data_IF_558758816963
#
_entry.id   IF_558758816963
#
_cell.length_a   1.000
_cell.length_b   1.000
_cell.length_c   1.000
_cell.angle_alpha   90.00
_cell.angle_beta   90.00
_cell.angle_gamma   90.00
#
_symmetry.space_group_name_H-M   'P 1'
#
loop_
_entity.id
_entity.type
_entity.pdbx_description
1 polymer ?
#
# COMPACT_ATOMS: atom_id res chain seq x y z
N UNK A 1 -9.52 16.14 -38.23
CA UNK A 1 -8.17 15.33 -38.42
C UNK A 1 -8.65 13.66 -38.89
N UNK A 2 -8.00 13.22 -39.85
CA UNK A 2 -8.23 12.05 -40.08
C UNK A 2 -7.51 10.96 -39.07
N UNK A 3 -8.20 9.72 -39.20
CA UNK A 3 -7.98 8.34 -37.88
C UNK A 3 -6.12 8.27 -38.59
N UNK A 4 -5.72 8.55 -39.50
CA UNK A 4 -4.31 8.23 -39.83
C UNK A 4 -3.52 9.47 -39.28
N UNK A 5 -4.17 10.47 -39.03
CA UNK A 5 -3.34 11.79 -38.84
C UNK A 5 -3.29 11.52 -37.06
N UNK A 6 -4.98 11.22 -36.23
CA UNK A 6 -4.56 10.99 -35.18
C UNK A 6 -3.32 9.68 -34.61
N UNK A 7 -3.57 8.99 -36.00
CA UNK A 7 -2.89 7.88 -35.27
C UNK A 7 -1.04 8.23 -34.96
N UNK A 8 -0.62 9.00 -36.24
CA UNK A 8 0.54 9.64 -35.98
C UNK A 8 1.04 10.44 -34.99
N UNK A 9 -0.07 11.66 -34.67
CA UNK A 9 0.27 12.47 -33.38
C UNK A 9 0.01 11.21 -32.22
N UNK A 10 -0.83 10.44 -31.82
CA UNK A 10 -0.65 9.64 -31.07
C UNK A 10 0.66 8.58 -30.50
N UNK A 11 1.81 8.10 -32.11
CA UNK A 11 2.88 7.55 -31.84
C UNK A 11 3.55 8.61 -31.79
N UNK A 12 3.55 10.00 -32.18
CA UNK A 12 4.68 11.05 -31.50
C UNK A 12 4.92 11.06 -30.19
N UNK A 13 3.52 11.38 -29.61
CA UNK A 13 3.33 11.53 -28.27
C UNK A 13 3.61 10.61 -27.51
N UNK A 14 3.85 9.26 -27.62
CA UNK A 14 4.03 7.79 -27.19
C UNK A 14 6.05 8.18 -27.09
N UNK A 15 6.01 8.39 -27.90
CA UNK A 15 7.52 8.94 -28.14
C UNK A 15 8.15 9.35 -27.36
N UNK A 16 7.78 10.84 -27.12
CA UNK A 16 8.43 12.02 -26.43
C UNK A 16 7.97 11.13 -24.95
N UNK A 17 6.70 10.47 -25.09
CA UNK A 17 6.58 9.72 -23.40
C UNK A 17 7.75 9.24 -22.84
N UNK A 18 8.20 8.21 -24.03
CA UNK A 18 9.01 6.80 -23.87
C UNK A 18 10.70 8.12 -23.78
N UNK A 19 11.17 8.46 -24.20
CA UNK A 19 12.32 10.01 -23.91
C UNK A 19 11.94 10.39 -22.39
N UNK A 20 11.19 11.12 -21.97
CA UNK A 20 10.80 11.61 -20.46
C UNK A 20 11.07 10.30 -19.75
N UNK A 21 10.41 9.13 -20.02
CA UNK A 21 10.92 8.11 -18.77
C UNK A 21 11.89 7.26 -19.00
N UNK A 22 13.12 7.62 -20.23
CA UNK A 22 14.36 7.19 -19.70
C UNK A 22 15.40 8.30 -19.13
N UNK A 23 14.71 9.79 -19.54
CA UNK A 23 15.26 10.38 -18.53
C UNK A 23 14.83 10.67 -17.53
N UNK A 24 14.18 9.80 -16.73
CA UNK A 24 13.61 9.49 -15.76
C UNK A 24 12.36 10.35 -15.04
N UNK A 25 12.21 11.23 -15.90
CA UNK A 25 10.89 12.46 -15.75
C UNK A 25 9.70 11.36 -15.71
N UNK A 26 9.27 10.84 -14.82
CA UNK A 26 7.99 9.87 -15.01
C UNK A 26 6.68 10.73 -15.03
N UNK A 27 6.82 11.66 -14.69
CA UNK A 27 5.42 12.92 -14.69
C UNK A 27 5.05 13.71 -15.87
N UNK A 28 6.08 13.58 -16.77
CA UNK A 28 5.89 14.38 -18.47
C UNK A 28 5.80 13.01 -18.66
N UNK A 29 6.05 11.82 -18.49
CA UNK A 29 6.16 10.84 -19.47
C UNK A 29 4.29 10.28 -19.01
N UNK A 30 4.19 10.29 -18.11
CA UNK A 30 2.74 10.05 -17.87
C UNK A 30 1.85 10.92 -18.53
N UNK A 31 2.15 12.59 -18.83
CA UNK A 31 1.46 13.37 -19.78
C UNK A 31 1.46 13.18 -21.49
N UNK A 32 2.92 12.95 -21.27
CA UNK A 32 2.71 12.18 -22.60
C UNK A 32 1.84 10.70 -23.16
N UNK A 33 2.09 10.24 -22.45
CA UNK A 33 1.33 8.84 -22.79
C UNK A 33 -0.21 8.97 -22.58
N UNK A 34 -0.63 10.22 -21.53
CA UNK A 34 -2.38 9.95 -21.78
C UNK A 34 -2.33 10.81 -22.80
N UNK A 35 -1.42 12.02 -23.60
CA UNK A 35 -2.18 12.47 -24.73
C UNK A 35 -2.08 11.42 -25.79
N UNK A 36 -1.40 10.46 -26.06
CA UNK A 36 -1.27 9.35 -26.77
C UNK A 36 -2.15 8.62 -26.48
N UNK A 37 -2.63 8.52 -25.63
CA UNK A 37 -4.41 7.63 -25.37
C UNK A 37 -5.91 8.31 -25.40
N UNK A 38 -5.23 9.68 -25.33
CA UNK A 38 -6.63 10.63 -25.85
C UNK A 38 -7.04 10.51 -26.96
N UNK A 39 -5.80 10.42 -27.94
CA UNK A 39 -5.31 10.38 -29.74
C UNK A 39 -6.03 9.27 -30.32
N UNK A 40 -5.73 8.23 -29.71
CA UNK A 40 -5.90 6.95 -30.25
C UNK A 40 -4.79 5.65 -29.21
N UNK A 41 -6.42 5.26 -28.10
CA UNK A 41 -5.83 4.30 -27.32
C UNK A 41 -5.20 2.85 -27.97
N UNK A 42 -4.32 2.34 -27.01
CA UNK A 42 -4.01 1.00 -27.30
C UNK A 42 -3.19 0.70 -26.24
N UNK A 43 -2.93 -1.06 -26.13
CA UNK A 43 -2.30 -1.53 -25.57
C UNK A 43 -1.02 -1.05 -24.80
N UNK A 44 0.17 -0.70 -25.56
CA UNK A 44 1.46 -0.29 -25.35
C UNK A 44 1.35 0.75 -24.67
N UNK A 45 0.32 2.33 -25.12
CA UNK A 45 0.78 3.37 -24.37
C UNK A 45 -0.05 3.23 -22.81
N UNK A 46 -0.91 2.45 -22.51
CA UNK A 46 -1.72 2.15 -21.34
C UNK A 46 -0.19 1.32 -20.54
N UNK A 47 0.56 0.27 -20.95
CA UNK A 47 1.53 -0.40 -20.64
C UNK A 47 2.15 0.99 -20.40
N UNK A 48 3.36 1.36 -20.91
CA UNK A 48 3.87 2.60 -20.81
C UNK A 48 3.65 3.44 -19.78
N UNK A 49 2.65 3.98 -19.96
CA UNK A 49 1.72 5.06 -18.44
C UNK A 49 1.56 4.04 -17.34
N UNK A 50 1.36 2.63 -16.99
CA UNK A 50 1.66 2.16 -15.73
C UNK A 50 2.61 2.11 -15.56
N UNK A 51 3.80 1.90 -16.24
CA UNK A 51 5.38 1.78 -15.74
C UNK A 51 5.79 3.09 -15.06
N UNK A 52 4.79 4.30 -15.75
CA UNK A 52 5.32 5.39 -15.23
C UNK A 52 4.78 5.65 -13.80
N UNK A 53 3.58 5.04 -13.43
CA UNK A 53 2.87 5.44 -12.22
C UNK A 53 3.59 4.19 -11.24
N UNK A 54 3.99 3.30 -11.94
CA UNK A 54 4.95 2.20 -10.57
C UNK A 54 5.97 2.99 -10.23
N UNK A 55 6.70 3.81 -11.27
CA UNK A 55 7.83 4.75 -10.62
C UNK A 55 7.61 6.02 -9.56
N UNK A 56 6.24 6.36 -10.13
CA UNK A 56 5.99 7.54 -9.12
C UNK A 56 4.97 6.63 -7.63
N UNK A 57 5.29 5.52 -7.39
CA UNK A 57 4.42 4.71 -6.81
C UNK A 57 2.77 5.03 -6.67
N UNK A 58 2.11 5.55 -7.73
CA UNK A 58 0.63 5.63 -7.90
C UNK A 58 -0.36 4.30 -8.42
N UNK A 59 0.19 3.46 -7.21
CA UNK A 59 -0.36 2.17 -7.55
C UNK A 59 -1.51 1.84 -8.35
N UNK A 60 -2.95 2.35 -7.59
CA UNK A 60 -4.29 2.61 -8.17
C UNK A 60 -4.41 2.95 -9.48
N UNK A 61 -3.12 3.46 -9.57
CA UNK A 61 -3.79 4.29 -11.48
C UNK A 61 -2.76 3.22 -12.30
N UNK A 62 -1.66 2.79 -11.42
CA UNK A 62 -0.84 1.55 -12.50
C UNK A 62 -1.51 0.06 -12.25
N UNK A 63 -2.37 -0.56 -11.78
CA UNK A 63 -3.39 -1.36 -11.54
C UNK A 63 -4.66 -0.76 -12.68
N UNK A 64 -4.87 0.47 -12.77
CA UNK A 64 -6.23 0.61 -13.64
C UNK A 64 -5.72 0.51 -15.44
N UNK A 65 -4.56 0.57 -15.40
CA UNK A 65 -4.38 0.85 -16.86
C UNK A 65 -3.43 -0.60 -17.20
N UNK A 66 -2.98 -1.39 -16.18
CA UNK A 66 -2.60 -2.80 -16.57
C UNK A 66 -4.07 -3.14 -16.69
N UNK A 67 -5.35 -3.15 -15.59
CA UNK A 67 -6.39 -3.76 -16.17
C UNK A 67 -6.99 -3.56 -17.56
N UNK A 68 -6.83 -2.22 -18.04
CA UNK A 68 -7.06 -1.76 -19.94
C UNK A 68 -6.45 -2.67 -20.22
N UNK A 69 -4.93 -2.78 -20.48
CA UNK A 69 -4.00 -4.07 -20.72
C UNK A 69 -4.58 -5.47 -21.42
N UNK A 70 -4.77 -6.25 -19.78
CA UNK A 70 -5.52 -7.11 -19.36
C UNK A 70 -6.92 -7.53 -20.22
N UNK A 71 -7.41 -6.21 -20.41
CA UNK A 71 -8.87 -6.57 -21.29
C UNK A 71 -8.62 -6.80 -22.62
N UNK A 72 -8.10 -6.07 -23.35
CA UNK A 72 -7.31 -6.53 -24.07
C UNK A 72 -6.06 -7.20 -24.88
N UNK A 73 -5.31 -7.76 -23.90
CA UNK A 73 -4.85 -8.35 -24.01
C UNK A 73 -4.42 -9.70 -22.83
N UNK A 74 -5.36 -10.37 -22.83
CA UNK A 74 -5.36 -11.01 -21.52
C UNK A 74 -3.82 -11.41 -20.83
N UNK A 75 -3.12 -12.82 -21.92
CA UNK A 75 -1.71 -13.06 -21.36
C UNK A 75 -0.58 -11.75 -21.63
N UNK A 76 -1.02 -10.52 -21.92
CA UNK A 76 0.45 -9.35 -21.62
C UNK A 76 0.98 -9.32 -20.25
N UNK A 77 1.92 -10.38 -21.17
CA UNK A 77 3.36 -10.65 -19.37
C UNK A 77 4.02 -9.16 -18.61
N UNK A 78 4.02 -8.32 -19.30
CA UNK A 78 4.44 -6.59 -19.07
C UNK A 78 3.36 -5.84 -18.32
N UNK A 79 1.57 -6.44 -18.25
CA UNK A 79 0.74 -5.94 -17.68
C UNK A 79 0.56 -6.55 -16.32
N UNK A 80 0.86 -8.07 -16.30
CA UNK A 80 0.95 -9.22 -15.52
C UNK A 80 1.77 -8.70 -13.99
N UNK A 81 3.16 -8.58 -14.81
CA UNK A 81 3.97 -7.88 -14.14
C UNK A 81 3.97 -6.82 -13.35
N UNK A 82 3.48 -5.38 -14.19
CA UNK A 82 3.26 -4.54 -13.58
C UNK A 82 2.18 -4.66 -13.02
N UNK A 83 1.00 -5.05 -13.14
CA UNK A 83 -0.22 -5.49 -11.96
C UNK A 83 0.10 -5.68 -10.64
N UNK A 84 0.92 -6.82 -10.89
CA UNK A 84 1.62 -7.54 -9.79
C UNK A 84 2.09 -6.87 -8.37
N UNK A 85 3.00 -6.10 -8.95
CA UNK A 85 3.93 -4.94 -8.52
C UNK A 85 3.10 -4.10 -7.97
N UNK A 86 2.17 -3.64 -8.64
CA UNK A 86 1.38 -2.70 -7.68
C UNK A 86 0.77 -2.88 -6.96
N UNK A 87 -0.06 -4.59 -6.73
CA UNK A 87 -0.74 -5.12 -5.74
C UNK A 87 0.42 -5.06 -4.56
N UNK A 88 1.49 -5.71 -5.00
CA UNK A 88 2.73 -5.52 -3.79
C UNK A 88 2.78 -3.88 -3.33
N UNK A 89 2.85 -2.88 -3.82
CA UNK A 89 2.76 -1.52 -3.28
C UNK A 89 1.54 -1.30 -2.57
N UNK A 90 0.46 -1.84 -3.23
CA UNK A 90 -0.67 -1.84 -1.96
C UNK A 90 -0.87 -2.66 -1.05
N UNK A 91 0.52 -3.27 -0.79
CA UNK A 91 0.35 -4.62 0.22
C UNK A 91 -0.68 -5.60 -0.28
N UNK A 92 -1.67 -6.04 -1.19
CA UNK A 92 -2.10 -7.06 -1.56
C UNK A 92 -1.56 -8.21 -2.08
N UNK A 93 -0.71 -8.50 -1.03
CA UNK A 93 0.42 -9.94 -1.50
C UNK A 93 0.15 -11.03 -2.42
N UNK A 94 -1.46 -11.37 -1.41
CA UNK A 94 -2.25 -12.37 -2.51
C UNK A 94 -2.39 -12.62 -3.69
N UNK A 95 -2.47 -10.77 -4.39
CA UNK A 95 -3.10 -10.76 -5.47
C UNK A 95 -1.58 -10.41 -6.66
N UNK A 96 -0.90 -10.14 -5.69
CA UNK A 96 0.47 -10.02 -6.57
C UNK A 96 1.34 -11.27 -6.88
N UNK A 97 0.85 -12.23 -5.96
CA UNK A 97 1.29 -13.84 -6.67
C UNK A 97 0.55 -14.14 -7.41
N UNK A 98 -0.84 -14.08 -7.52
CA UNK A 98 -1.24 -14.71 -8.75
C UNK A 98 -1.20 -14.47 -10.23
N UNK A 99 -0.63 -13.31 -10.02
CA UNK A 99 -0.19 -12.24 -11.18
C UNK A 99 1.01 -13.13 -11.67
N UNK A 100 2.25 -12.75 -10.67
CA UNK A 100 3.01 -13.06 -11.27
C UNK A 100 3.09 -15.04 -11.27
N UNK A 101 2.82 -15.81 -10.88
CA UNK A 101 2.34 -17.04 -10.82
C UNK A 101 1.93 -17.45 -11.92
N UNK A 102 1.16 -16.50 -12.73
CA UNK A 102 0.66 -16.35 -14.49
C UNK A 102 1.70 -16.17 -15.63
N UNK A 103 2.64 -15.47 -14.86
CA UNK A 103 3.53 -15.11 -15.71
C UNK A 103 4.41 -16.69 -15.54
N UNK A 104 4.58 -17.25 -14.73
CA UNK A 104 5.34 -18.62 -14.68
C UNK A 104 4.22 -19.64 -15.44
N UNK A 105 3.48 -19.29 -15.31
CA UNK A 105 2.60 -20.57 -16.18
C UNK A 105 3.04 -20.19 -17.78
N UNK A 106 2.87 -18.99 -18.07
CA UNK A 106 3.65 -18.59 -19.44
C UNK A 106 4.42 -18.59 -20.38
N UNK A 107 5.61 -17.99 -19.15
CA UNK A 107 7.32 -18.22 -19.35
C UNK A 107 7.53 -18.84 -17.95
N UNK A 108 7.67 -20.40 -18.17
CA UNK A 108 8.19 -20.84 -16.59
C UNK A 108 9.71 -20.29 -16.46
N UNK A 109 10.62 -19.84 -17.07
CA UNK A 109 12.00 -19.07 -16.73
C UNK A 109 11.92 -17.89 -16.89
N UNK A 110 10.67 -17.00 -16.24
CA UNK A 110 11.08 -15.92 -16.10
C UNK A 110 11.14 -15.39 -15.27
N UNK A 111 12.61 -14.89 -14.63
CA UNK A 111 13.60 -14.80 -13.91
C UNK A 111 12.89 -13.27 -13.26
N UNK A 112 12.19 -12.48 -13.82
CA UNK A 112 12.18 -11.46 -13.51
C UNK A 112 10.52 -11.77 -12.60
N UNK A 113 9.74 -12.33 -12.77
CA UNK A 113 8.39 -12.88 -12.19
C UNK A 113 9.24 -14.03 -10.85
N UNK A 114 10.24 -14.82 -11.05
CA UNK A 114 11.02 -15.55 -10.01
C UNK A 114 11.36 -14.56 -9.20
N UNK A 115 11.79 -13.40 -9.26
CA UNK A 115 13.05 -12.53 -8.28
C UNK A 115 11.74 -11.68 -7.71
N UNK A 116 10.48 -11.28 -8.15
CA UNK A 116 9.62 -10.25 -7.58
C UNK A 116 8.64 -11.58 -6.54
N UNK A 117 8.63 -12.65 -6.86
CA UNK A 117 7.63 -13.89 -6.08
C UNK A 117 8.64 -13.93 -4.86
N UNK A 118 9.84 -14.24 -4.75
CA UNK A 118 11.02 -13.95 -3.30
C UNK A 118 10.90 -12.79 -3.09
N UNK A 119 11.12 -11.31 -3.38
CA UNK A 119 11.15 -10.28 -3.05
C UNK A 119 9.30 -9.76 -2.15
N UNK A 120 8.43 -10.36 -2.23
CA UNK A 120 7.16 -10.41 -2.53
C UNK A 120 6.91 -11.37 -0.96
N UNK A 121 7.62 -12.60 -0.56
CA UNK A 121 7.20 -12.95 0.49
C UNK A 121 8.37 -12.83 1.32
N UNK A 122 9.17 -12.18 1.46
CA UNK A 122 9.98 -11.06 2.07
C UNK A 122 9.42 -10.32 2.48
N UNK A 123 8.52 -9.06 1.68
CA UNK A 123 8.19 -8.03 2.16
C UNK A 123 6.68 -8.27 2.82
N UNK A 124 5.90 -9.33 2.44
CA UNK A 124 4.86 -10.14 3.24
C UNK A 124 5.11 -10.74 4.86
N UNK A 125 6.35 -11.50 4.95
CA UNK A 125 6.64 -11.86 6.24
C UNK A 125 7.17 -10.38 7.28
N UNK A 126 7.90 -9.51 6.80
CA UNK A 126 8.34 -8.12 7.44
C UNK A 126 7.15 -7.47 7.94
N UNK A 127 6.10 -7.08 7.08
CA UNK A 127 4.77 -6.52 7.01
C UNK A 127 3.94 -7.13 8.37
N UNK A 128 4.01 -8.89 8.38
CA UNK A 128 3.10 -9.39 9.22
C UNK A 128 4.21 -9.73 10.78
N UNK A 129 5.65 -9.51 11.00
CA UNK A 129 6.05 -9.42 11.67
C UNK A 129 5.47 -7.86 12.49
N UNK A 130 5.83 -6.48 11.58
CA UNK A 130 5.70 -5.38 11.97
C UNK A 130 4.32 -5.12 12.83
N UNK A 131 2.88 -5.79 11.99
CA UNK A 131 1.70 -5.26 12.60
C UNK A 131 2.01 -6.27 13.62
N UNK A 132 2.79 -7.09 14.15
CA UNK A 132 3.00 -8.25 15.62
C UNK A 132 3.28 -7.23 16.74
N UNK A 133 4.32 -6.88 15.87
CA UNK A 133 5.10 -5.46 16.91
C UNK A 133 3.94 -4.76 17.46
N UNK A 134 3.39 -3.64 16.74
CA UNK A 134 2.49 -2.89 16.53
C UNK A 134 1.21 -3.20 17.45
N UNK A 135 0.91 -4.28 17.72
CA UNK A 135 0.14 -5.21 18.54
C UNK A 135 0.29 -5.04 19.71
N UNK A 136 1.63 -5.80 19.94
CA UNK A 136 2.36 -5.71 20.95
C UNK A 136 2.46 -4.59 21.76
N UNK A 137 3.32 -3.21 21.19
CA UNK A 137 3.38 -2.11 21.85
C UNK A 137 1.58 -1.62 21.88
N UNK A 138 0.83 -1.78 21.05
CA UNK A 138 -0.28 -1.22 21.65
C UNK A 138 -0.95 -1.45 23.28
N UNK A 139 -0.22 -2.92 23.45
CA UNK A 139 -0.73 -3.37 24.37
C UNK A 139 0.07 -3.20 25.76
N UNK A 140 1.42 -2.69 25.69
CA UNK A 140 2.60 -2.36 26.22
C UNK A 140 2.55 -0.66 26.37
N UNK A 141 1.75 0.02 27.33
CA UNK A 141 2.18 1.55 27.69
C UNK A 141 2.15 1.32 29.24
N UNK A 142 3.63 1.51 29.68
CA UNK A 142 3.99 1.57 31.08
C UNK A 142 3.61 3.11 31.39
N UNK A 143 3.00 3.32 32.56
CA UNK A 143 2.81 5.13 33.21
C UNK A 143 3.86 4.91 33.76
N UNK A 144 5.00 5.72 34.07
CA UNK A 144 6.08 6.13 35.28
C UNK A 144 5.36 7.49 35.83
N UNK A 145 5.33 6.93 37.02
CA UNK A 145 4.70 7.97 37.78
C UNK A 145 6.00 8.52 38.15
N UNK A 146 6.40 10.16 38.16
CA UNK A 146 7.06 10.87 38.54
C UNK A 146 6.84 11.37 39.80
N UNK A 147 7.82 10.71 40.95
CA UNK A 147 7.40 10.69 42.31
C UNK A 147 7.22 12.13 42.92
N UNK A 148 5.98 12.85 43.19
CA UNK A 148 5.34 13.70 43.90
C UNK A 148 5.92 13.40 45.24
N UNK A 149 6.45 13.57 46.22
CA UNK A 149 6.75 13.13 47.67
C UNK A 149 6.20 12.33 48.42
N UNK A 150 7.28 11.69 49.12
CA UNK A 150 7.14 10.51 49.77
C UNK A 150 5.74 10.80 50.90
N UNK A 151 5.11 9.57 51.19
CA UNK A 151 4.46 9.29 52.53
C UNK A 151 4.15 7.51 52.52
N UNK A 152 4.70 6.97 53.67
CA UNK A 152 4.71 5.54 54.33
C UNK A 152 3.77 5.21 54.31
N UNK A 153 2.44 4.79 53.33
CA UNK A 153 1.46 4.06 54.11
C UNK A 153 0.79 3.95 52.64
N UNK A 154 1.32 3.53 51.54
CA UNK A 154 0.94 2.77 50.22
C UNK A 154 -0.26 1.77 50.18
N UNK A 155 -1.29 1.58 49.93
CA UNK A 155 -2.11 0.93 49.35
C UNK A 155 -1.64 0.92 47.97
N UNK A 156 -1.37 -0.42 47.27
CA UNK A 156 -1.01 -0.22 45.43
C UNK A 156 -1.91 -0.74 44.78
N UNK A 157 -2.51 0.48 44.25
CA UNK A 157 -3.30 0.51 42.90
C UNK A 157 -2.49 0.38 41.41
N UNK A 158 -3.00 -0.55 40.80
CA UNK A 158 -2.28 -0.75 39.73
C UNK A 158 -3.27 -0.51 38.58
N UNK A 159 -3.05 0.53 37.26
CA UNK A 159 -3.96 0.40 36.25
C UNK A 159 -3.89 -0.76 35.53
N UNK A 160 -4.41 -1.57 34.74
CA UNK A 160 -3.94 -2.64 34.16
C UNK A 160 -4.69 -2.34 33.08
N UNK A 161 -5.91 -1.47 32.65
CA UNK A 161 -6.39 -0.90 31.19
C UNK A 161 -6.65 0.26 31.07
N UNK A 162 -6.99 1.16 30.26
CA UNK A 162 -8.05 2.05 30.25
C UNK A 162 -8.38 1.86 28.43
N UNK A 163 -9.54 2.50 28.50
CA UNK A 163 -10.69 2.09 26.81
C UNK A 163 -11.54 3.28 27.09
N UNK A 164 -11.24 4.60 25.90
CA UNK A 164 -12.25 5.37 25.35
C UNK A 164 -13.81 4.84 25.32
N UNK A 165 -14.82 5.21 25.61
CA UNK A 165 -16.41 5.46 25.67
C UNK A 165 -16.94 6.40 25.26
N UNK A 166 -18.09 6.75 24.89
CA UNK A 166 -18.56 7.52 24.16
C UNK A 166 -18.46 8.97 25.42
N UNK A 167 -18.74 8.39 26.62
CA UNK A 167 -19.13 9.43 27.33
C UNK A 167 -17.97 9.27 28.49
N UNK A 168 -16.79 8.80 28.18
CA UNK A 168 -15.63 8.49 29.25
C UNK A 168 -14.61 7.82 29.11
N UNK A 169 -14.41 7.18 30.18
CA UNK A 169 -13.23 6.14 30.60
C UNK A 169 -13.64 4.70 30.99
N UNK A 170 -13.51 3.50 30.89
CA UNK A 170 -13.29 2.69 31.50
C UNK A 170 -12.07 1.99 31.89
N UNK A 171 -12.00 2.03 33.04
CA UNK A 171 -10.90 1.37 33.54
C UNK A 171 -10.41 0.44 34.33
N UNK A 172 -9.85 -0.47 34.36
CA UNK A 172 -9.55 -2.14 34.80
C UNK A 172 -8.16 -1.36 35.55
N UNK A 173 -8.28 -1.39 37.22
CA UNK A 173 -7.19 -1.58 38.17
C UNK A 173 -7.05 -2.78 39.01
N UNK A 174 -6.55 -2.82 39.37
CA UNK A 174 -5.94 -4.03 40.68
C UNK A 174 -5.80 -2.94 42.20
N UNK A 175 -6.32 -3.22 43.33
CA UNK A 175 -6.43 -2.78 44.45
C UNK A 175 -5.82 -4.21 45.43
N UNK A 176 -4.91 -4.34 45.83
CA UNK A 176 -4.76 -5.60 46.91
C UNK A 176 -4.78 -6.77 46.08
N UNK A 177 -4.93 -7.19 44.76
CA UNK A 177 -5.05 -8.22 44.38
C UNK A 177 -6.46 -8.51 43.33
N UNK A 178 -7.29 -7.75 43.43
CA UNK A 178 -8.47 -7.33 43.35
C UNK A 178 -8.83 -6.88 42.19
N UNK A 179 -9.68 -7.52 41.05
CA UNK A 179 -9.83 -6.99 39.84
C UNK A 179 -10.80 -6.03 39.88
N UNK A 180 -11.01 -4.77 39.46
CA UNK A 180 -11.31 -3.55 39.71
C UNK A 180 -12.02 -3.17 38.39
N UNK A 181 -13.30 -2.35 37.76
CA UNK A 181 -13.40 -1.91 36.93
C UNK A 181 -14.24 -0.27 37.15
N UNK A 182 -13.77 0.83 36.91
CA UNK A 182 -14.46 1.50 36.93
C UNK A 182 -14.84 2.53 35.81
N UNK A 183 -15.40 3.67 36.01
CA UNK A 183 -15.99 3.99 34.57
C UNK A 183 -15.63 5.53 35.14
N UNK A 184 -14.95 6.70 34.56
CA UNK A 184 -15.15 8.43 34.33
C UNK A 184 -15.83 8.46 34.00
N UNK A 185 -16.24 9.58 34.00
CA UNK A 185 -16.96 10.16 33.01
C UNK A 185 -16.60 11.49 32.89
N UNK A 186 -16.33 12.14 31.63
CA UNK A 186 -15.81 13.56 31.02
C UNK A 186 -16.51 14.46 31.65
N UNK A 187 -15.31 15.33 32.82
CA UNK A 187 -16.28 16.62 33.62
C UNK A 187 -16.52 17.46 32.35
N UNK A 188 -18.25 17.73 32.36
CA UNK A 188 -18.77 18.75 31.57
C UNK A 188 -17.78 20.32 31.70
N UNK A 189 -17.67 20.66 30.44
CA UNK A 189 -17.02 21.71 30.06
C UNK A 189 -18.22 22.33 30.14
N UNK A 190 -18.03 23.60 31.09
CA UNK A 190 -18.76 24.91 31.26
C UNK A 190 -18.84 25.99 30.15
#
# INVERSE_FOLDING_TARGET
MTDEEKARKATREKDKGNEAFRSGDYKEAIAYYTRSIQLQSNAASFNNRALAYLKEKEWMRAETDCNKVLTLEPDNIKALLRRGSAYKGKKEYSKALVDFQRVLELEPANKRAEELIEELKKDEKKYEREKEEKKEKGKRMVIEETDGSDDESGDEIIIDKVKHINDGFKVLLRFNGDINIIFVNRPNQY
#
